data_IF_232709338807
#
_entry.id   IF_232709338807
#
_cell.length_a   1.000
_cell.length_b   1.000
_cell.length_c   1.000
_cell.angle_alpha   90.00
_cell.angle_beta   90.00
_cell.angle_gamma   90.00
#
_symmetry.space_group_name_H-M   'P 1'
#
loop_
_entity.id
_entity.type
_entity.pdbx_description
1 polymer ?
#
# COMPACT_ATOMS: atom_id res chain seq x y z
N UNK A 1 -25.74 4.48 4.50
CA UNK A 1 -24.66 4.89 4.93
C UNK A 1 -23.46 3.87 4.72
N UNK A 2 -22.57 4.47 4.44
CA UNK A 2 -21.31 3.53 4.02
C UNK A 2 -19.99 3.75 5.25
N UNK A 3 -19.14 3.12 5.67
CA UNK A 3 -17.78 3.24 6.37
C UNK A 3 -16.64 2.79 5.50
N UNK A 4 -15.89 4.16 5.74
CA UNK A 4 -14.80 3.77 4.78
C UNK A 4 -13.50 4.41 6.58
N UNK A 5 -12.75 4.17 5.92
CA UNK A 5 -10.98 4.42 6.31
C UNK A 5 -10.34 5.65 5.81
N UNK A 6 -10.66 6.93 6.60
CA UNK A 6 -10.32 8.31 5.36
C UNK A 6 -9.84 8.77 7.12
N UNK A 7 -8.11 9.24 6.24
CA UNK A 7 -7.68 10.10 6.97
C UNK A 7 -6.80 9.28 8.37
N UNK A 8 -6.67 8.31 8.25
CA UNK A 8 -6.09 7.07 9.15
C UNK A 8 -7.59 7.11 10.57
N UNK A 9 -8.78 7.46 10.34
CA UNK A 9 -9.73 7.01 11.09
C UNK A 9 -10.96 6.24 10.05
N UNK A 10 -11.96 5.81 11.12
CA UNK A 10 -13.08 5.65 10.15
C UNK A 10 -13.70 6.66 10.20
N UNK A 11 -14.57 6.82 9.36
CA UNK A 11 -15.73 7.97 9.04
C UNK A 11 -17.02 7.18 8.32
N UNK A 12 -17.80 8.02 8.67
CA UNK A 12 -19.20 7.80 8.06
C UNK A 12 -19.50 8.53 7.34
N UNK A 13 -20.11 7.57 5.66
CA UNK A 13 -20.25 8.47 4.50
C UNK A 13 -21.94 8.45 4.16
N UNK A 14 -22.31 9.29 4.39
CA UNK A 14 -23.90 9.66 3.93
C UNK A 14 -24.03 9.86 2.43
N UNK A 15 -24.98 9.02 1.97
CA UNK A 15 -25.44 9.35 0.65
C UNK A 15 -26.63 8.84 0.03
N UNK A 16 -27.43 9.42 -0.79
CA UNK A 16 -28.83 8.54 -1.33
C UNK A 16 -28.78 7.73 -2.04
N UNK A 17 -29.49 7.49 -3.00
CA UNK A 17 -29.66 6.08 -3.76
C UNK A 17 -29.51 6.64 -5.17
N UNK A 18 -29.78 7.85 -5.53
CA UNK A 18 -29.45 8.56 -7.16
C UNK A 18 -28.35 7.95 -7.91
N UNK A 19 -28.17 7.04 -8.43
CA UNK A 19 -26.97 6.58 -9.17
C UNK A 19 -26.50 7.25 -11.20
N UNK A 20 -25.39 7.46 -10.82
CA UNK A 20 -25.43 7.87 -12.27
C UNK A 20 -26.13 6.87 -13.33
N UNK A 21 -26.75 7.30 -14.75
CA UNK A 21 -27.48 6.88 -15.30
C UNK A 21 -27.30 6.95 -16.70
N UNK A 22 -26.75 6.22 -17.90
CA UNK A 22 -26.56 6.56 -19.09
C UNK A 22 -27.88 6.75 -19.88
N UNK A 23 -27.87 7.05 -20.88
CA UNK A 23 -28.66 7.49 -22.13
C UNK A 23 -29.78 6.37 -22.36
N UNK A 24 -29.49 5.04 -21.94
CA UNK A 24 -30.06 3.70 -21.97
C UNK A 24 -30.41 3.37 -21.38
N UNK A 25 -30.55 3.78 -19.91
CA UNK A 25 -30.81 3.27 -18.44
C UNK A 25 -29.37 2.78 -17.88
N UNK A 26 -28.41 2.52 -18.58
CA UNK A 26 -27.46 1.98 -17.91
C UNK A 26 -26.64 2.47 -17.04
N UNK A 27 -26.16 1.72 -16.11
CA UNK A 27 -25.71 1.86 -14.85
C UNK A 27 -24.14 2.08 -15.23
N UNK A 28 -23.54 3.65 -15.31
CA UNK A 28 -21.99 4.12 -15.44
C UNK A 28 -21.28 4.22 -14.19
N UNK A 29 -21.64 3.28 -12.95
CA UNK A 29 -20.86 3.09 -12.37
C UNK A 29 -20.95 1.56 -12.25
N UNK A 30 -19.50 1.46 -10.93
CA UNK A 30 -19.93 -0.03 -10.76
C UNK A 30 -20.78 -0.90 -10.21
N UNK A 31 -21.37 -1.78 -11.18
CA UNK A 31 -22.63 -3.12 -10.43
C UNK A 31 -22.30 -4.09 -10.23
N UNK A 32 -23.26 -5.10 -10.37
CA UNK A 32 -23.48 -6.95 -9.86
C UNK A 32 -24.25 -7.00 -11.10
N UNK A 33 -24.07 -8.39 -11.45
CA UNK A 33 -24.62 -8.90 -12.46
C UNK A 33 -26.30 -9.51 -11.85
N UNK A 34 -25.91 -9.71 -10.36
CA UNK A 34 -27.36 -9.72 -9.87
C UNK A 34 -27.78 -8.26 -9.77
N UNK A 35 -29.19 -8.04 -10.52
CA UNK A 35 -29.83 -6.96 -10.54
C UNK A 35 -30.47 -6.49 -8.75
N UNK A 36 -30.27 -7.16 -8.24
CA UNK A 36 -30.81 -7.35 -6.92
C UNK A 36 -30.22 -6.88 -6.14
N UNK A 37 -28.43 -6.96 -6.32
CA UNK A 37 -27.38 -5.87 -5.82
C UNK A 37 -27.41 -4.83 -6.23
N UNK A 38 -27.16 -3.70 -5.02
CA UNK A 38 -27.14 -2.51 -5.44
C UNK A 38 -25.74 -2.01 -4.66
N UNK A 39 -25.70 -2.92 -3.22
CA UNK A 39 -24.22 -2.21 -1.91
C UNK A 39 -23.48 -2.00 -3.31
N UNK A 40 -22.71 -2.43 -3.97
CA UNK A 40 -21.70 -2.29 -5.26
C UNK A 40 -21.74 -0.56 -5.67
N UNK A 41 -22.71 -0.38 -6.54
CA UNK A 41 -22.74 1.19 -6.56
C UNK A 41 -23.11 1.97 -5.60
N UNK A 42 -23.52 1.43 -4.78
CA UNK A 42 -23.48 2.73 -3.39
C UNK A 42 -22.09 2.49 -2.85
N UNK A 43 -21.34 1.29 -2.55
CA UNK A 43 -19.89 1.64 -2.13
C UNK A 43 -19.47 2.34 -2.56
N UNK A 44 -19.04 2.40 -4.33
CA UNK A 44 -18.37 2.70 -5.06
C UNK A 44 -18.80 4.80 -4.85
N UNK A 45 -20.07 5.11 -5.00
CA UNK A 45 -20.76 6.27 -4.73
C UNK A 45 -20.39 6.95 -3.33
N UNK A 46 -20.12 6.05 -2.49
CA UNK A 46 -19.67 7.00 -0.80
C UNK A 46 -18.19 7.02 -1.00
N UNK A 47 -17.31 5.83 -2.18
CA UNK A 47 -15.97 6.33 -1.82
C UNK A 47 -15.83 7.80 -3.08
N UNK A 48 -16.83 7.60 -4.12
CA UNK A 48 -16.42 8.76 -5.10
C UNK A 48 -17.15 10.17 -4.41
N UNK A 49 -17.81 10.57 -3.60
CA UNK A 49 -18.16 11.05 -2.82
C UNK A 49 -17.14 12.07 -1.94
N UNK A 50 -16.35 11.17 -1.07
CA UNK A 50 -15.35 11.62 -1.10
C UNK A 50 -13.63 12.23 -1.26
N UNK A 51 -13.95 11.56 -2.45
CA UNK A 51 -12.37 11.56 -3.96
C UNK A 51 -12.71 12.14 -4.43
N UNK A 52 -14.61 13.20 -4.48
CA UNK A 52 -14.19 14.88 -5.11
C UNK A 52 -15.47 14.10 -6.40
N UNK A 53 -15.83 13.33 -6.72
CA UNK A 53 -16.73 12.62 -7.71
C UNK A 53 -16.23 11.70 -8.45
N UNK A 54 -17.08 11.55 -9.37
CA UNK A 54 -16.53 10.72 -10.89
C UNK A 54 -15.82 10.58 -11.91
N UNK A 55 -15.17 11.97 -11.89
CA UNK A 55 -13.93 12.29 -12.73
C UNK A 55 -13.06 12.03 -11.71
N UNK A 56 -12.45 10.93 -10.98
CA UNK A 56 -11.32 10.58 -10.66
C UNK A 56 -10.42 9.81 -11.32
N UNK A 57 -8.98 10.30 -11.00
CA UNK A 57 -8.02 9.58 -12.59
C UNK A 57 -7.33 8.40 -12.15
N UNK A 58 -8.23 7.79 -10.86
CA UNK A 58 -7.35 6.16 -10.85
C UNK A 58 -6.21 6.05 -9.61
N UNK A 59 -6.25 5.01 -9.06
CA UNK A 59 -5.84 4.97 -8.02
C UNK A 59 -5.04 3.63 -7.82
N UNK A 60 -4.18 3.63 -6.83
CA UNK A 60 -3.85 1.87 -6.89
C UNK A 60 -4.57 0.91 -5.61
N UNK A 61 -4.74 0.11 -6.21
CA UNK A 61 -5.74 -0.92 -5.28
C UNK A 61 -5.67 -1.00 -4.25
N UNK A 62 -4.56 -1.31 -3.03
CA UNK A 62 -3.90 -1.09 -2.05
C UNK A 62 -4.58 0.37 -1.36
N UNK A 63 -4.46 1.30 -1.62
CA UNK A 63 -4.93 2.32 -1.46
C UNK A 63 -6.45 2.54 -1.22
N UNK A 64 -7.18 1.80 -2.26
CA UNK A 64 -8.69 1.73 -2.31
C UNK A 64 -9.47 0.56 -1.40
N UNK A 65 -8.55 -0.29 -1.64
CA UNK A 65 -8.05 -1.82 -0.10
C UNK A 65 -8.34 -0.82 0.90
N UNK A 66 -7.53 -0.04 1.72
CA UNK A 66 -7.32 0.37 2.69
C UNK A 66 -7.78 1.06 3.09
N UNK A 67 -8.76 2.13 2.27
CA UNK A 67 -10.37 3.28 2.62
C UNK A 67 -11.62 1.99 3.00
N UNK A 68 -11.31 1.32 2.31
CA UNK A 68 -12.84 0.13 2.28
C UNK A 68 -12.32 -0.28 3.54
N UNK A 69 -11.59 -1.27 3.93
CA UNK A 69 -11.45 -2.28 5.33
C UNK A 69 -10.13 -1.37 6.52
N UNK A 70 -9.69 -0.42 6.08
CA UNK A 70 -8.60 -0.32 7.20
C UNK A 70 -7.43 -1.18 7.43
N UNK A 71 -7.60 -1.94 6.12
CA UNK A 71 -6.11 -2.98 6.45
C UNK A 71 -4.87 -2.51 6.28
N UNK A 72 -4.16 -2.83 6.43
CA UNK A 72 -2.47 -2.25 6.16
C UNK A 72 -1.85 -2.34 4.72
N UNK A 73 -2.15 -1.22 4.31
CA UNK A 73 -1.16 -1.48 2.81
C UNK A 73 0.15 -1.54 2.20
N UNK A 74 0.11 -2.69 1.73
CA UNK A 74 1.75 -2.50 1.01
C UNK A 74 1.15 -2.48 -0.39
N UNK A 75 2.95 -2.29 -1.08
CA UNK A 75 3.35 -2.47 -2.24
C UNK A 75 4.54 -3.43 -2.35
N UNK A 76 4.56 -4.55 -3.49
CA UNK A 76 5.44 -4.99 -3.51
C UNK A 76 5.73 -5.15 -5.07
N UNK A 77 7.23 -4.60 -5.23
CA UNK A 77 7.18 -4.10 -6.71
C UNK A 77 7.82 -5.88 -7.54
N UNK A 78 7.68 -6.51 -8.11
CA UNK A 78 8.04 -7.64 -9.14
C UNK A 78 9.13 -7.31 -9.95
N UNK A 79 8.72 -6.24 -10.62
CA UNK A 79 10.39 -6.14 -11.87
C UNK A 79 11.21 -5.14 -11.03
N UNK A 80 12.23 -5.55 -10.95
CA UNK A 80 13.46 -4.86 -9.96
C UNK A 80 14.45 -4.15 -10.86
N UNK A 81 13.65 -3.13 -10.31
CA UNK A 81 14.64 -1.23 -10.78
C UNK A 81 15.66 -1.36 -9.60
N UNK A 82 15.55 -2.27 -8.50
CA UNK A 82 16.14 -2.56 -7.03
C UNK A 82 17.35 -3.95 -6.64
N UNK A 83 16.45 -4.85 -7.77
CA UNK A 83 17.21 -6.06 -7.37
C UNK A 83 16.53 -6.92 -6.30
N UNK A 84 15.85 -6.13 -5.18
CA UNK A 84 14.95 -6.88 -4.25
C UNK A 84 14.19 -7.96 -3.94
N UNK A 85 13.46 -8.12 -4.76
CA UNK A 85 12.43 -9.01 -5.21
C UNK A 85 12.78 -10.50 -5.15
N UNK A 86 12.09 -11.27 -4.35
CA UNK A 86 12.82 -12.83 -4.06
C UNK A 86 11.36 -12.87 -4.39
N UNK A 87 11.21 -14.04 -5.92
CA UNK A 87 9.97 -14.30 -5.97
C UNK A 87 9.41 -15.57 -5.14
N UNK A 88 10.59 -16.26 -4.74
CA UNK A 88 10.33 -17.66 -3.87
C UNK A 88 9.71 -17.25 -2.28
N UNK A 89 10.66 -16.40 -1.65
CA UNK A 89 9.94 -16.06 -0.08
C UNK A 89 8.46 -14.91 -0.52
N UNK A 90 8.86 -14.37 -1.11
CA UNK A 90 7.22 -13.46 -1.51
C UNK A 90 5.51 -14.64 -1.39
N UNK A 91 5.89 -15.43 -2.57
CA UNK A 91 5.26 -16.94 -2.56
C UNK A 91 4.89 -17.15 -1.18
N UNK A 92 6.02 -17.67 -0.51
CA UNK A 92 5.24 -18.71 0.57
C UNK A 92 4.97 -17.76 1.36
N UNK A 93 5.29 -16.40 1.39
CA UNK A 93 4.66 -15.64 2.73
C UNK A 93 3.13 -15.57 2.19
N UNK A 94 2.65 -15.45 1.53
CA UNK A 94 1.59 -14.53 0.65
C UNK A 94 1.01 -16.39 1.08
N UNK A 95 1.28 -17.72 0.74
CA UNK A 95 1.14 -18.62 0.36
C UNK A 95 0.53 -19.11 2.40
N UNK A 96 1.59 -18.56 3.15
CA UNK A 96 1.45 -18.96 4.73
C UNK A 96 0.44 -18.05 5.27
N UNK A 97 -0.20 -17.27 4.62
CA UNK A 97 -1.45 -15.92 5.36
C UNK A 97 -2.22 -16.19 4.54
N UNK A 98 -2.32 -15.93 3.38
CA UNK A 98 -3.85 -16.00 2.37
C UNK A 98 -4.77 -17.28 2.49
N UNK A 99 -4.99 -18.09 2.80
CA UNK A 99 -5.95 -18.61 3.24
C UNK A 99 -6.31 -18.78 4.46
N UNK A 100 -5.26 -17.98 5.15
CA UNK A 100 -5.61 -17.58 6.84
C UNK A 100 -6.68 -16.64 7.06
N UNK A 101 -7.28 -16.03 5.78
CA UNK A 101 -8.25 -14.44 5.41
C UNK A 101 -7.02 -13.59 6.24
N UNK A 102 -5.75 -13.35 6.44
CA UNK A 102 -5.14 -12.35 6.74
C UNK A 102 -4.60 -11.44 5.77
N UNK A 103 -4.65 -11.72 4.54
CA UNK A 103 -4.89 -10.67 3.54
C UNK A 103 -5.18 -10.51 2.30
N UNK A 104 -5.75 -9.65 1.59
CA UNK A 104 -5.97 -9.42 0.67
C UNK A 104 -5.31 -8.90 -0.23
N UNK A 105 -4.88 -9.50 -1.73
CA UNK A 105 -4.16 -9.55 -3.03
C UNK A 105 -4.54 -8.93 -3.73
N UNK A 106 -4.24 -8.12 -4.54
CA UNK A 106 -4.10 -7.52 -6.02
C UNK A 106 -2.87 -7.96 -6.54
N UNK A 107 -3.16 -8.01 -7.95
CA UNK A 107 -2.01 -7.67 -8.90
C UNK A 107 -2.05 -6.73 -9.71
N UNK A 108 -0.77 -6.02 -10.44
CA UNK A 108 -1.30 -5.00 -11.67
C UNK A 108 0.04 -5.42 -12.56
N UNK A 109 -0.19 -5.08 -14.05
CA UNK A 109 0.51 -4.91 -15.04
C UNK A 109 0.92 -3.56 -14.93
N UNK A 110 2.29 -3.76 -15.85
CA UNK A 110 2.58 -2.03 -15.91
C UNK A 110 2.33 -1.89 -17.45
N UNK A 111 2.77 -1.48 -17.94
CA UNK A 111 3.27 -1.24 -19.92
C UNK A 111 3.11 -2.43 -20.22
N UNK A 112 2.15 -2.58 -21.19
CA UNK A 112 2.93 -4.08 -22.03
C UNK A 112 2.36 -3.77 -23.58
N UNK A 113 3.25 -4.56 -24.03
CA UNK A 113 3.55 -3.92 -25.76
C UNK A 113 2.32 -4.37 -26.17
N UNK A 114 1.61 -4.12 -27.56
CA UNK A 114 0.42 -4.57 -28.47
C UNK A 114 1.00 -6.18 -28.57
N UNK A 115 2.08 -6.23 -28.82
CA UNK A 115 2.08 -7.89 -28.98
C UNK A 115 1.76 -8.54 -27.94
N UNK A 116 2.68 -8.00 -26.66
CA UNK A 116 2.28 -9.29 -25.25
C UNK A 116 0.70 -9.09 -25.13
N UNK A 117 0.15 -7.94 -24.91
CA UNK A 117 -1.34 -7.66 -24.73
C UNK A 117 -2.30 -8.75 -25.27
N UNK A 118 -1.97 -8.78 -26.74
CA UNK A 118 -2.46 -9.38 -27.80
C UNK A 118 -2.33 -10.75 -27.71
N UNK A 119 -0.88 -11.10 -27.27
CA UNK A 119 -0.57 -12.54 -26.95
C UNK A 119 -0.88 -13.37 -25.53
N UNK A 120 -1.04 -12.20 -24.71
CA UNK A 120 -1.17 -12.79 -22.92
C UNK A 120 -2.59 -13.00 -22.79
N UNK A 121 -3.29 -12.01 -23.66
CA UNK A 121 -4.75 -11.48 -23.34
C UNK A 121 -5.32 -11.01 -21.81
N UNK A 122 -3.93 -10.14 -21.48
CA UNK A 122 -3.55 -9.31 -20.12
C UNK A 122 -3.70 -7.97 -20.90
N UNK A 123 -4.86 -7.09 -19.82
CA UNK A 123 -4.67 -6.00 -20.22
C UNK A 123 -3.59 -5.12 -19.42
N UNK A 124 -2.97 -3.86 -20.46
CA UNK A 124 -2.19 -3.48 -20.04
C UNK A 124 -2.67 -2.16 -18.23
N UNK A 125 -1.57 -1.87 -17.37
CA UNK A 125 -1.97 -0.64 -16.66
C UNK A 125 -3.43 -1.40 -15.98
N UNK A 126 -3.36 -2.81 -15.30
CA UNK A 126 -4.55 -3.16 -14.98
C UNK A 126 -4.19 -3.53 -13.85
N UNK A 127 -5.20 -3.78 -13.16
CA UNK A 127 -5.64 -4.26 -12.02
C UNK A 127 -6.39 -6.31 -11.38
N UNK A 128 -5.74 -6.73 -11.18
CA UNK A 128 -6.36 -8.23 -11.18
C UNK A 128 -6.67 -8.76 -10.00
N UNK A 129 -7.62 -9.13 -9.02
CA UNK A 129 -7.98 -9.78 -7.40
C UNK A 129 -7.68 -11.07 -7.89
N UNK A 130 -6.60 -11.52 -6.85
CA UNK A 130 -6.27 -13.08 -6.24
C UNK A 130 -7.47 -13.36 -5.41
N UNK A 131 -8.01 -14.44 -6.09
CA UNK A 131 -8.92 -15.37 -5.97
C UNK A 131 -8.57 -16.38 -4.97
N UNK A 132 -7.75 -17.37 -5.49
CA UNK A 132 -7.20 -18.76 -5.12
C UNK A 132 -5.50 -18.81 -5.30
N UNK A 133 -4.59 -19.38 -4.48
CA UNK A 133 -3.24 -20.15 -4.54
C UNK A 133 -3.18 -21.08 -4.44
N UNK A 134 -2.02 -21.72 -5.02
CA UNK A 134 -2.47 -22.96 -5.15
C UNK A 134 -0.69 -23.91 -5.38
N UNK A 135 -0.13 -24.46 -4.35
CA UNK A 135 1.01 -25.56 -5.10
C UNK A 135 0.58 -26.83 -5.35
N UNK A 136 1.09 -27.47 -6.54
CA UNK A 136 0.29 -28.75 -6.91
C UNK A 136 1.82 -29.09 -7.39
N UNK A 137 2.20 -30.51 -6.59
CA UNK A 137 3.64 -30.70 -7.49
C UNK A 137 5.02 -29.64 -7.39
N UNK A 138 5.42 -29.31 -8.25
CA UNK A 138 6.21 -28.33 -8.40
C UNK A 138 5.51 -26.94 -9.32
N UNK A 139 4.52 -26.97 -9.17
CA UNK A 139 3.45 -26.18 -9.95
C UNK A 139 2.96 -24.76 -9.02
N UNK A 140 3.47 -23.99 -8.99
CA UNK A 140 2.44 -22.55 -8.31
C UNK A 140 1.68 -22.12 -9.22
N UNK A 141 0.44 -21.73 -8.92
CA UNK A 141 -0.94 -21.33 -9.34
C UNK A 141 -1.43 -20.36 -8.76
N UNK A 142 -1.79 -19.50 -9.77
CA UNK A 142 -2.86 -18.09 -8.93
C UNK A 142 -3.98 -18.30 -9.52
N UNK A 143 -5.26 -17.74 -9.01
CA UNK A 143 -6.26 -17.61 -9.61
C UNK A 143 -6.60 -16.25 -9.69
N UNK A 144 -6.75 -15.37 -10.54
CA UNK A 144 -6.78 -14.16 -10.88
C UNK A 144 -8.24 -13.63 -11.14
N UNK A 145 -8.82 -12.95 -10.95
CA UNK A 145 -10.04 -12.15 -11.51
C UNK A 145 -9.60 -11.07 -12.25
N UNK A 146 -10.00 -10.70 -14.09
CA UNK A 146 -10.36 -9.34 -14.20
C UNK A 146 -11.73 -9.28 -13.88
N UNK A 147 -11.50 -7.32 -13.26
CA UNK A 147 -12.81 -6.44 -12.74
C UNK A 147 -13.79 -6.65 -13.87
N UNK A 148 -13.42 -6.48 -14.86
CA UNK A 148 -14.21 -6.29 -16.58
C UNK A 148 -15.18 -7.45 -16.63
N UNK A 149 -14.95 -8.65 -15.85
CA UNK A 149 -15.20 -9.85 -16.16
C UNK A 149 -15.40 -10.42 -17.57
N UNK A 150 -14.18 -10.14 -18.48
CA UNK A 150 -13.85 -10.59 -19.77
C UNK A 150 -12.51 -10.41 -19.71
N UNK A 151 -12.10 -11.38 -21.00
CA UNK A 151 -10.37 -11.44 -21.31
C UNK A 151 -9.68 -12.28 -19.72
N UNK A 152 -9.50 -13.38 -20.52
CA UNK A 152 -8.95 -14.23 -19.89
C UNK A 152 -7.47 -14.42 -20.35
N UNK A 153 -6.43 -14.58 -19.62
CA UNK A 153 -4.96 -15.43 -19.62
C UNK A 153 -4.79 -16.51 -20.87
N UNK A 154 -3.82 -16.06 -21.96
CA UNK A 154 -3.84 -17.05 -22.96
C UNK A 154 -2.56 -18.08 -22.79
N UNK A 155 -1.96 -17.78 -21.88
CA UNK A 155 -0.53 -18.73 -21.71
C UNK A 155 -1.43 -19.86 -21.14
N UNK A 156 0.44 -20.02 -20.49
CA UNK A 156 0.38 -21.50 -19.90
C UNK A 156 -0.75 -21.51 -18.67
N UNK A 157 -1.58 -22.92 -18.50
CA UNK A 157 -2.57 -23.36 -17.49
C UNK A 157 -3.96 -22.19 -18.03
N UNK A 158 -3.44 -21.62 -19.20
CA UNK A 158 -5.30 -20.95 -19.80
C UNK A 158 -6.18 -22.03 -19.54
N UNK A 159 -7.42 -21.72 -20.10
CA UNK A 159 -8.25 -22.44 -20.36
C UNK A 159 -8.42 -23.13 -21.80
N UNK A 160 -7.46 -22.96 -22.69
CA UNK A 160 -7.02 -23.10 -24.10
C UNK A 160 -5.52 -24.35 -24.35
N UNK A 161 -5.20 -23.92 -22.82
CA UNK A 161 -4.06 -25.00 -22.79
C UNK A 161 -4.16 -26.74 -22.72
N UNK A 162 -3.57 -27.22 -23.78
CA UNK A 162 -3.96 -28.52 -23.62
C UNK A 162 -2.80 -29.31 -23.03
N UNK A 163 -1.73 -28.93 -22.76
CA UNK A 163 -0.21 -29.58 -23.03
C UNK A 163 0.00 -29.74 -21.19
N UNK A 164 -0.06 -28.36 -20.34
CA UNK A 164 0.47 -28.21 -19.15
C UNK A 164 -0.58 -28.56 -18.24
N UNK A 165 -2.06 -29.01 -18.33
CA UNK A 165 -3.11 -29.36 -17.29
C UNK A 165 -3.18 -30.96 -17.37
N UNK A 166 -2.83 -31.08 -16.03
CA UNK A 166 -2.47 -32.42 -15.57
C UNK A 166 -4.16 -33.07 -15.00
N UNK A 167 -4.37 -33.74 -14.84
CA UNK A 167 -5.60 -34.79 -14.27
C UNK A 167 -6.18 -34.26 -12.52
N UNK A 168 -4.54 -34.70 -12.21
CA UNK A 168 -4.43 -33.72 -10.84
C UNK A 168 -4.36 -32.97 -10.67
N UNK A 169 -4.17 -31.89 -11.71
CA UNK A 169 -4.52 -30.52 -10.95
C UNK A 169 -5.55 -29.93 -11.18
N UNK A 170 -6.22 -30.47 -12.12
CA UNK A 170 -7.78 -30.13 -12.67
C UNK A 170 -8.41 -30.57 -11.22
N UNK A 171 -8.45 -31.66 -10.81
CA UNK A 171 -9.16 -31.92 -9.78
C UNK A 171 -8.97 -31.41 -8.51
N UNK A 172 -7.63 -31.18 -8.33
CA UNK A 172 -7.10 -30.15 -6.37
C UNK A 172 -7.74 -29.09 -6.86
N UNK A 173 -7.40 -28.19 -7.92
CA UNK A 173 -7.79 -27.03 -7.94
C UNK A 173 -9.36 -26.67 -8.44
N UNK A 174 -10.18 -27.77 -8.46
CA UNK A 174 -11.86 -27.71 -8.76
C UNK A 174 -11.75 -26.76 -10.34
N UNK A 175 -11.15 -27.42 -11.08
CA UNK A 175 -11.05 -26.76 -12.53
C UNK A 175 -10.91 -27.33 -13.51
N UNK A 176 -12.29 -27.47 -14.44
CA UNK A 176 -12.77 -28.48 -15.56
C UNK A 176 -12.60 -27.71 -16.83
N UNK A 177 -11.31 -27.53 -17.64
CA UNK A 177 -10.43 -27.16 -18.99
C UNK A 177 -12.06 -27.09 -20.02
N UNK A 178 -12.78 -27.98 -20.15
CA UNK A 178 -13.65 -27.83 -21.13
C UNK A 178 -14.73 -26.79 -21.05
N UNK A 179 -15.72 -27.08 -19.32
CA UNK A 179 -16.11 -26.14 -19.07
C UNK A 179 -15.53 -24.83 -19.13
N UNK A 180 -14.35 -24.44 -18.49
CA UNK A 180 -13.96 -23.10 -18.51
C UNK A 180 -13.59 -22.39 -19.99
N UNK A 181 -13.50 -22.87 -21.25
CA UNK A 181 -13.52 -22.28 -22.93
C UNK A 181 -14.76 -21.93 -23.08
N UNK A 182 -15.98 -22.19 -22.70
CA UNK A 182 -17.43 -21.62 -22.95
C UNK A 182 -18.06 -20.22 -22.10
N UNK A 183 -17.44 -20.24 -20.80
CA UNK A 183 -17.40 -19.06 -20.05
C UNK A 183 -16.19 -18.04 -19.60
N UNK A 184 -16.74 -17.14 -20.68
CA UNK A 184 -15.79 -15.96 -20.27
C UNK A 184 -16.36 -14.92 -18.86
N UNK A 185 -15.67 -15.15 -17.59
CA UNK A 185 -16.20 -14.43 -16.69
C UNK A 185 -14.76 -13.81 -16.00
N UNK A 186 -13.88 -13.54 -16.84
CA UNK A 186 -12.69 -12.42 -16.64
C UNK A 186 -11.57 -13.49 -15.72
N UNK A 187 -11.77 -14.93 -15.46
CA UNK A 187 -11.35 -15.50 -13.66
C UNK A 187 -10.53 -16.95 -14.76
N UNK A 188 -9.10 -16.93 -14.61
CA UNK A 188 -8.22 -17.68 -15.22
C UNK A 188 -6.97 -18.04 -13.68
N UNK A 189 -6.33 -19.24 -13.99
CA UNK A 189 -5.39 -19.46 -13.53
C UNK A 189 -4.39 -19.43 -14.20
N UNK A 190 -3.03 -19.19 -13.74
CA UNK A 190 -1.47 -18.40 -14.27
C UNK A 190 -0.56 -19.04 -13.44
N UNK A 191 0.57 -19.58 -13.74
CA UNK A 191 1.81 -19.73 -13.29
C UNK A 191 2.54 -18.48 -12.54
N UNK A 192 3.12 -19.33 -11.32
CA UNK A 192 3.97 -17.83 -10.96
C UNK A 192 4.85 -17.45 -11.44
N UNK A 193 5.72 -17.79 -12.48
CA UNK A 193 6.62 -17.69 -13.15
C UNK A 193 6.02 -16.86 -14.41
N UNK A 194 5.32 -16.85 -15.01
CA UNK A 194 4.58 -15.89 -15.85
C UNK A 194 3.85 -14.63 -15.19
N UNK A 195 3.48 -14.73 -13.82
CA UNK A 195 2.91 -13.83 -13.32
C UNK A 195 3.81 -12.73 -12.90
N UNK A 196 5.16 -13.13 -12.53
CA UNK A 196 6.38 -12.46 -11.98
C UNK A 196 6.94 -11.96 -13.45
N UNK A 197 6.76 -12.53 -14.72
CA UNK A 197 7.14 -12.11 -15.71
C UNK A 197 6.23 -10.76 -16.47
N UNK A 198 4.58 -11.18 -16.30
CA UNK A 198 4.19 -9.97 -16.93
C UNK A 198 3.72 -8.87 -16.03
N UNK A 199 3.76 -9.36 -14.76
CA UNK A 199 3.32 -8.19 -13.60
C UNK A 199 4.37 -7.14 -13.17
N UNK A 200 3.79 -6.43 -12.66
CA UNK A 200 5.21 -5.30 -12.26
C UNK A 200 5.07 -4.85 -10.15
N UNK A 201 4.02 -5.56 -9.91
CA UNK A 201 3.49 -5.43 -8.72
C UNK A 201 2.05 -5.99 -7.82
N UNK A 202 2.50 -6.30 -6.66
CA UNK A 202 1.61 -7.37 -5.77
C UNK A 202 1.07 -5.74 -4.46
N UNK A 203 -0.04 -6.02 -4.82
CA UNK A 203 -0.59 -5.07 -4.03
C UNK A 203 -1.62 -5.54 -2.54
N UNK A 204 -0.88 -5.59 -1.52
CA UNK A 204 -1.47 -6.17 -0.70
C UNK A 204 -2.01 -5.30 0.59
N UNK A 205 -2.93 -5.66 1.15
CA UNK A 205 -3.74 -5.44 2.24
C UNK A 205 -3.46 -5.94 3.52
N UNK A 206 -2.95 -6.47 4.27
CA UNK A 206 -3.17 -7.44 5.62
C UNK A 206 -3.93 -6.98 7.00
N UNK A 207 -4.22 -8.08 7.30
CA UNK A 207 -5.49 -7.64 8.23
C UNK A 207 -4.67 -7.38 9.85
N UNK A 208 -5.16 -5.92 10.06
CA UNK A 208 -4.35 -5.33 11.44
C UNK A 208 -4.64 -6.14 12.67
N UNK A 209 -5.58 -7.52 12.85
CA UNK A 209 -5.95 -8.19 13.57
C UNK A 209 -4.84 -9.28 13.94
N UNK A 210 -3.55 -9.11 12.79
CA UNK A 210 -2.47 -9.79 13.29
C UNK A 210 -1.43 -9.46 14.43
N UNK A 211 -1.51 -7.75 14.91
CA UNK A 211 -0.88 -7.31 16.21
C UNK A 211 -2.13 -6.86 17.17
N UNK A 212 -1.35 -7.41 18.46
CA UNK A 212 -2.10 -7.58 19.35
C UNK A 212 -1.94 -6.11 20.29
N UNK A 213 -1.50 -5.24 19.76
CA UNK A 213 -0.88 -3.99 20.31
C UNK A 213 -0.74 -2.71 18.76
N UNK A 214 -1.33 -1.45 18.95
CA UNK A 214 -1.41 -0.69 18.36
C UNK A 214 -1.52 0.79 18.48
N UNK A 215 -0.68 1.57 18.14
CA UNK A 215 -1.06 3.28 18.70
C UNK A 215 -1.31 3.79 17.72
N UNK A 216 -1.26 4.93 17.74
CA UNK A 216 -1.04 6.19 16.62
C UNK A 216 -1.27 7.92 17.30
N UNK A 217 -0.72 8.67 16.33
CA UNK A 217 -0.60 10.17 16.50
C UNK A 217 -1.16 10.81 15.09
N UNK A 218 -2.09 11.62 15.29
CA UNK A 218 -2.83 12.54 14.50
C UNK A 218 -1.81 13.71 14.96
N UNK A 219 -1.12 14.05 13.60
CA UNK A 219 -0.63 15.25 13.87
C UNK A 219 -0.57 15.90 12.54
N UNK A 220 0.13 17.70 12.77
CA UNK A 220 -0.22 18.65 11.41
C UNK A 220 1.86 18.81 11.16
N UNK A 221 1.98 19.37 10.14
CA UNK A 221 3.55 19.62 9.55
C UNK A 221 3.54 20.94 9.16
N UNK A 222 3.49 22.36 9.90
CA UNK A 222 2.59 23.40 9.35
C UNK A 222 4.08 23.73 8.05
N UNK A 223 3.57 24.02 6.78
CA UNK A 223 4.38 24.44 5.73
C UNK A 223 5.53 25.46 5.90
N UNK A 224 5.58 26.24 7.07
CA UNK A 224 6.35 27.29 7.20
C UNK A 224 7.73 26.77 8.30
N UNK A 225 7.36 25.78 8.72
CA UNK A 225 8.54 25.27 9.70
C UNK A 225 9.24 24.07 9.27
N UNK A 226 10.62 24.05 8.86
CA UNK A 226 12.06 23.27 8.80
C UNK A 226 12.02 24.08 7.43
N UNK A 227 12.81 22.92 6.53
CA UNK A 227 13.70 23.16 5.52
C UNK A 227 12.60 22.48 4.41
N UNK A 228 12.41 23.40 3.10
CA UNK A 228 11.50 23.00 1.98
C UNK A 228 12.23 21.58 1.30
N UNK A 229 13.27 20.96 1.60
CA UNK A 229 13.86 19.39 1.21
C UNK A 229 14.94 19.66 2.57
N UNK A 230 14.40 18.07 3.02
CA UNK A 230 15.14 18.06 4.37
C UNK A 230 16.50 17.16 4.59
N UNK A 231 17.02 17.42 2.93
CA UNK A 231 18.11 16.35 2.99
C UNK A 231 19.40 16.80 3.47
N UNK A 232 19.27 17.92 4.24
CA UNK A 232 21.06 18.20 5.14
C UNK A 232 20.53 18.24 6.20
N UNK A 233 18.98 18.50 6.79
CA UNK A 233 18.69 18.31 8.48
C UNK A 233 17.48 17.99 8.74
N UNK A 234 17.37 17.14 9.91
CA UNK A 234 15.99 16.97 10.36
C UNK A 234 15.59 17.40 11.50
N UNK A 235 16.43 18.57 12.25
CA UNK A 235 16.32 19.01 13.25
C UNK A 235 14.69 19.51 13.75
N UNK A 236 14.55 20.03 12.68
CA UNK A 236 12.52 20.63 12.64
C UNK A 236 11.65 19.91 12.08
N UNK A 237 11.80 18.23 11.69
CA UNK A 237 10.96 16.97 10.93
C UNK A 237 10.16 16.82 12.70
N UNK A 238 9.03 16.37 12.60
CA UNK A 238 8.67 15.89 13.40
C UNK A 238 9.25 14.48 13.85
N UNK A 239 9.65 14.57 15.02
CA UNK A 239 10.12 13.07 15.59
C UNK A 239 8.98 12.54 16.78
N UNK A 240 9.19 11.18 16.57
CA UNK A 240 8.63 10.08 17.43
C UNK A 240 9.18 9.41 18.49
N UNK A 241 9.33 8.69 19.32
CA UNK A 241 10.03 7.89 20.50
C UNK A 241 8.89 6.54 20.40
N UNK A 242 9.39 5.65 19.63
CA UNK A 242 8.39 4.64 19.69
C UNK A 242 9.17 3.26 20.35
N UNK A 243 8.62 3.35 21.50
CA UNK A 243 9.38 2.08 22.55
C UNK A 243 8.36 0.77 22.38
N UNK A 244 9.00 -0.26 22.42
CA UNK A 244 8.84 -1.50 22.02
C UNK A 244 9.30 -2.61 23.39
N UNK A 245 8.14 -3.15 23.78
CA UNK A 245 8.75 -4.04 25.33
C UNK A 245 8.58 -5.54 24.92
N UNK A 246 9.46 -6.02 23.69
CA UNK A 246 9.11 -7.42 23.62
C UNK A 246 10.08 -8.44 24.60
N UNK A 247 9.01 -9.63 24.70
CA UNK A 247 9.31 -10.94 25.44
C UNK A 247 10.22 -11.69 24.30
N UNK A 248 9.45 -11.78 23.40
CA UNK A 248 10.78 -13.29 22.34
C UNK A 248 10.56 -12.02 21.61
N UNK A 249 10.97 -12.18 20.13
CA UNK A 249 11.04 -11.95 18.51
C UNK A 249 9.81 -10.71 18.04
N UNK A 250 9.65 -9.91 17.97
CA UNK A 250 8.23 -9.51 18.13
C UNK A 250 8.25 -8.42 16.43
N UNK A 251 7.38 -8.37 15.75
CA UNK A 251 7.10 -7.97 14.55
C UNK A 251 6.44 -6.75 14.32
N UNK A 252 7.20 -5.68 14.25
CA UNK A 252 6.66 -4.31 14.05
C UNK A 252 6.78 -3.30 13.15
N UNK A 253 5.36 -2.79 12.86
CA UNK A 253 5.24 -2.38 11.82
C UNK A 253 4.88 -0.70 11.65
N UNK A 254 4.83 0.30 11.25
CA UNK A 254 5.06 1.55 10.93
C UNK A 254 4.13 2.10 9.63
N UNK A 255 3.21 2.50 10.10
CA UNK A 255 2.13 3.01 9.12
C UNK A 255 2.38 4.72 8.97
N UNK A 256 2.98 5.13 8.16
CA UNK A 256 2.52 6.91 7.89
C UNK A 256 1.65 6.87 6.74
N UNK A 257 0.92 7.38 7.29
CA UNK A 257 -0.44 8.17 6.17
C UNK A 257 -0.66 9.76 6.29
N UNK A 258 -0.35 9.86 5.18
CA UNK A 258 -1.03 11.17 4.64
C UNK A 258 -2.64 11.75 4.74
N UNK A 259 -2.69 12.34 4.84
CA UNK A 259 -4.15 13.03 4.98
C UNK A 259 -4.32 13.28 3.86
N UNK A 260 -5.20 13.58 2.87
CA UNK A 260 -6.01 13.82 1.30
C UNK A 260 -7.00 14.58 2.03
N UNK A 261 -6.98 16.00 1.51
CA UNK A 261 -7.69 17.17 1.68
C UNK A 261 -8.45 17.84 0.74
N UNK A 262 -7.80 17.75 -0.07
CA UNK A 262 -8.02 18.20 -1.89
C UNK A 262 -8.31 16.60 -3.22
N UNK A 263 -8.91 17.12 -3.72
CA UNK A 263 -8.99 16.17 -5.19
C UNK A 263 -7.74 16.20 -5.96
N UNK A 264 -7.50 17.46 -5.82
CA UNK A 264 -6.14 17.94 -6.92
C UNK A 264 -4.93 16.92 -6.57
N UNK A 265 -4.77 16.66 -5.34
CA UNK A 265 -3.59 15.73 -4.73
C UNK A 265 -3.62 14.73 -5.00
N UNK A 266 -4.66 14.20 -5.36
CA UNK A 266 -5.02 12.82 -6.68
C UNK A 266 -4.32 12.49 -8.09
N UNK A 267 -4.67 14.14 -8.32
CA UNK A 267 -4.32 14.31 -9.67
C UNK A 267 -2.69 14.94 -9.94
N UNK A 268 -2.18 15.28 -9.04
CA UNK A 268 -1.05 16.26 -9.25
C UNK A 268 -0.12 16.15 -7.82
N UNK A 269 -0.05 14.67 -7.66
CA UNK A 269 0.93 14.40 -6.23
C UNK A 269 1.92 14.61 -6.23
N UNK A 270 2.10 15.86 -6.03
CA UNK A 270 3.68 16.30 -5.72
C UNK A 270 3.82 16.23 -4.57
N UNK A 271 3.43 15.73 -3.38
CA UNK A 271 3.91 15.32 -2.01
C UNK A 271 3.94 14.17 -1.76
N UNK A 272 5.86 14.29 -1.48
CA UNK A 272 5.89 12.78 -1.23
C UNK A 272 6.80 12.49 0.07
N UNK A 273 5.77 11.73 0.99
CA UNK A 273 6.05 11.95 2.37
C UNK A 273 7.06 10.68 2.30
N UNK A 274 7.86 10.38 3.59
CA UNK A 274 8.39 9.16 3.90
C UNK A 274 8.37 9.34 6.03
N UNK A 275 8.75 7.69 6.37
CA UNK A 275 9.32 7.61 7.69
C UNK A 275 10.53 7.38 7.44
N UNK A 276 11.63 7.46 8.58
CA UNK A 276 12.59 6.76 9.01
C UNK A 276 12.36 6.67 10.16
N UNK A 277 13.20 5.53 10.40
CA UNK A 277 13.25 4.75 11.56
C UNK A 277 15.26 4.76 12.04
N UNK A 278 15.45 5.46 13.16
CA UNK A 278 17.00 5.35 14.01
C UNK A 278 16.96 4.18 15.00
N UNK A 279 17.81 3.99 15.21
CA UNK A 279 18.37 2.70 16.28
C UNK A 279 19.32 3.47 17.13
N UNK A 280 19.11 3.20 18.68
CA UNK A 280 20.85 3.61 19.38
C UNK A 280 21.23 4.89 18.54
N UNK A 281 20.40 5.88 18.59
CA UNK A 281 21.27 7.07 18.98
C UNK A 281 21.53 7.89 20.18
N UNK A 282 22.50 8.52 20.27
CA UNK A 282 23.08 8.99 21.43
C UNK A 282 22.32 10.37 21.82
N UNK A 283 21.76 11.12 20.65
CA UNK A 283 20.80 12.24 20.91
C UNK A 283 19.25 11.89 21.23
N UNK A 284 18.47 13.04 21.81
CA UNK A 284 17.45 13.23 21.82
C UNK A 284 16.63 13.07 20.70
N UNK A 285 17.29 13.56 19.82
CA UNK A 285 16.38 13.87 18.14
C UNK A 285 17.42 13.65 17.33
N UNK A 286 17.22 13.07 15.91
CA UNK A 286 18.07 12.91 14.93
C UNK A 286 18.07 14.52 14.55
N UNK A 287 19.36 15.10 14.49
CA UNK A 287 19.80 16.00 13.85
C UNK A 287 20.44 15.99 12.26
N UNK A 288 20.57 14.87 11.68
CA UNK A 288 21.27 14.79 10.49
C UNK A 288 20.79 13.72 9.29
N UNK A 289 20.52 13.22 8.72
CA UNK A 289 19.91 12.42 8.04
C UNK A 289 20.88 10.96 8.46
N UNK A 290 22.11 11.21 7.84
CA UNK A 290 23.53 10.44 7.83
C UNK A 290 24.13 9.95 8.98
N UNK A 291 23.90 10.93 10.32
CA UNK A 291 24.26 10.90 11.10
C UNK A 291 23.65 10.69 12.75
N UNK A 292 23.05 9.32 13.20
CA UNK A 292 23.60 8.26 12.78
C UNK A 292 22.73 7.49 11.26
N UNK A 293 23.66 6.80 10.81
CA UNK A 293 22.84 5.95 9.52
C UNK A 293 21.70 5.89 10.02
N UNK A 294 20.28 5.54 8.79
CA UNK A 294 18.78 5.05 9.48
C UNK A 294 18.98 3.69 9.59
N UNK A 295 18.19 3.20 10.37
CA UNK A 295 18.13 1.78 10.58
C UNK A 295 17.02 0.74 9.29
N UNK A 296 16.13 1.86 9.05
CA UNK A 296 14.94 1.84 8.13
C UNK A 296 14.64 2.85 7.55
N UNK A 297 14.72 3.04 6.05
CA UNK A 297 13.30 3.89 5.65
C UNK A 297 12.56 3.70 4.65
N UNK A 298 11.57 4.34 3.99
CA UNK A 298 10.65 4.21 3.91
C UNK A 298 10.88 4.47 2.26
N UNK A 299 10.71 3.59 1.46
CA UNK A 299 10.87 4.35 -0.26
C UNK A 299 9.74 5.89 -0.57
N UNK A 300 10.11 7.05 -0.49
CA UNK A 300 9.86 8.22 -1.08
C UNK A 300 9.03 8.10 -2.61
N UNK A 301 8.00 7.59 -1.79
CA UNK A 301 6.80 7.29 -3.08
C UNK A 301 5.48 8.49 -2.96
N UNK A 302 5.45 8.64 -4.14
CA UNK A 302 3.79 10.03 -4.17
C UNK A 302 2.27 8.58 -3.92
N UNK A 303 2.41 8.16 -3.13
CA UNK A 303 1.61 7.22 -2.25
C UNK A 303 1.42 7.92 -0.88
N UNK A 304 -0.12 8.18 -0.59
CA UNK A 304 -0.55 8.60 0.97
C UNK A 304 -0.04 7.87 1.88
N UNK A 305 0.64 6.66 1.40
CA UNK A 305 0.58 5.46 3.03
C UNK A 305 2.36 4.54 2.56
N UNK A 306 2.73 4.73 3.28
CA UNK A 306 4.27 4.55 3.57
C UNK A 306 4.22 3.50 4.86
N UNK A 307 4.56 2.64 4.49
CA UNK A 307 4.78 1.56 5.26
C UNK A 307 6.69 0.76 5.55
N UNK A 308 6.59 0.65 6.75
CA UNK A 308 7.94 -0.07 7.43
C UNK A 308 7.77 -0.97 8.17
N UNK A 309 7.98 -2.12 7.58
CA UNK A 309 8.51 -3.58 8.23
C UNK A 309 10.01 -3.54 8.85
N UNK A 310 9.51 -4.47 10.40
CA UNK A 310 10.89 -4.51 10.94
C UNK A 310 10.41 -5.67 11.66
N UNK A 311 11.59 -6.51 12.14
CA UNK A 311 11.70 -7.00 13.31
C UNK A 311 12.29 -6.76 14.67
N UNK A 312 12.09 -7.54 16.14
CA UNK A 312 12.45 -6.76 17.08
C UNK A 312 13.52 -7.96 17.61
N UNK A 313 14.11 -8.03 18.15
CA UNK A 313 14.56 -9.05 19.11
C UNK A 313 14.25 -8.90 20.70
N UNK A 314 14.43 -9.51 21.54
CA UNK A 314 13.77 -9.98 22.96
C UNK A 314 14.62 -8.29 23.65
N UNK A 315 13.71 -7.79 24.26
CA UNK A 315 14.27 -6.56 25.46
C UNK A 315 13.50 -5.63 24.93
N UNK A 316 14.35 -4.49 25.88
CA UNK A 316 13.41 -3.19 25.58
C UNK A 316 13.99 -2.54 24.48
N UNK A 317 13.51 -1.81 23.18
CA UNK A 317 14.27 -1.64 22.43
C UNK A 317 13.50 0.09 22.14
N UNK A 318 14.34 1.32 22.12
CA UNK A 318 13.34 2.45 21.69
C UNK A 318 14.32 2.83 20.35
N UNK A 319 13.04 3.12 19.39
CA UNK A 319 13.60 3.74 18.14
C UNK A 319 12.99 5.16 18.16
N UNK A 320 13.79 6.22 17.16
CA UNK A 320 13.04 7.08 16.79
C UNK A 320 12.53 7.44 15.52
N UNK A 321 11.50 8.22 15.27
CA UNK A 321 10.91 7.64 13.96
C UNK A 321 11.02 9.33 13.87
N UNK A 322 11.28 9.51 12.06
CA UNK A 322 11.36 11.18 11.79
C UNK A 322 10.47 10.58 10.81
N UNK A 323 9.24 11.85 10.41
CA UNK A 323 8.72 12.09 9.59
C UNK A 323 9.44 13.36 8.36
N UNK A 324 9.75 12.80 6.94
CA UNK A 324 10.54 13.04 6.21
C UNK A 324 9.41 13.48 5.30
N UNK A 325 9.86 14.97 4.20
CA UNK A 325 9.45 14.28 3.04
C UNK A 325 10.49 15.34 1.61
N UNK A 326 10.20 15.29 -0.19
CA UNK A 326 10.91 15.32 -0.81
C UNK A 326 11.41 17.02 -1.04
N UNK A 327 9.67 17.24 -0.77
CA UNK A 327 9.77 19.01 -1.16
C UNK A 327 8.69 19.75 -0.21
N UNK A 328 8.53 20.43 0.65
CA UNK A 328 7.76 21.43 1.43
C UNK A 328 6.88 21.97 0.68
N UNK A 329 5.69 22.18 -0.31
CA UNK A 329 5.05 23.25 -0.34
C UNK A 329 3.78 24.00 0.42
N UNK A 330 2.90 22.63 0.86
CA UNK A 330 1.97 22.84 2.11
C UNK A 330 1.85 22.34 3.20
N UNK A 331 1.11 22.41 4.11
CA UNK A 331 1.39 21.79 5.41
C UNK A 331 0.49 20.58 4.98
N UNK A 332 1.15 19.53 5.62
CA UNK A 332 0.82 18.04 5.60
C UNK A 332 0.34 17.63 6.78
N UNK A 333 -0.85 17.12 6.63
CA UNK A 333 -1.78 16.34 8.05
C UNK A 333 -1.22 15.02 7.14
N UNK A 334 -1.10 14.90 8.81
CA UNK A 334 -1.02 12.83 8.65
C UNK A 334 -1.45 12.21 9.81
N UNK A 335 -1.44 11.16 9.71
CA UNK A 335 -1.45 9.81 10.98
C UNK A 335 -0.41 8.95 10.69
N UNK A 336 0.54 8.83 11.82
CA UNK A 336 1.51 8.23 12.10
C UNK A 336 1.08 6.35 12.88
N UNK A 337 1.40 5.47 12.75
CA UNK A 337 0.67 4.76 13.45
C UNK A 337 1.53 3.15 13.64
N UNK A 338 1.49 2.81 14.87
CA UNK A 338 2.49 1.77 15.21
C UNK A 338 1.58 0.32 15.10
N UNK A 339 1.81 -0.78 15.20
CA UNK A 339 1.19 -1.97 15.12
C UNK A 339 2.37 -2.86 15.56
N UNK A 340 2.04 -3.84 16.67
CA UNK A 340 3.31 -4.68 17.00
C UNK A 340 3.05 -5.84 17.82
N UNK A 341 3.23 -7.10 17.82
CA UNK A 341 2.96 -8.24 18.47
C UNK A 341 3.43 -8.53 19.66
N UNK A 342 4.23 -6.90 20.35
CA UNK A 342 4.52 -6.73 21.58
C UNK A 342 4.19 -5.66 21.79
N UNK A 343 3.87 -5.42 23.39
CA UNK A 343 3.57 -3.94 23.79
C UNK A 343 4.48 -2.78 23.40
N UNK A 344 3.77 -1.82 22.92
CA UNK A 344 4.38 -0.39 22.48
C UNK A 344 4.22 0.96 22.80
N UNK A 345 5.20 1.64 22.90
CA UNK A 345 4.24 3.56 23.61
C UNK A 345 5.24 4.08 22.15
N UNK A 346 4.16 4.80 21.55
CA UNK A 346 4.36 5.77 20.82
C UNK A 346 4.11 7.39 21.31
N UNK A 347 5.43 8.42 21.21
CA UNK A 347 4.93 9.73 21.75
C UNK A 347 5.88 10.75 20.88
N UNK A 348 5.15 12.03 20.72
CA UNK A 348 6.10 13.03 20.02
C UNK A 348 7.15 13.30 20.90
N UNK A 349 8.57 13.97 20.56
CA UNK A 349 9.24 14.64 20.71
C UNK A 349 9.46 16.00 20.98
N UNK A 350 9.31 16.24 22.05
CA UNK A 350 9.40 17.64 22.31
C UNK A 350 10.39 18.15 22.76
N UNK A 351 10.70 19.39 21.87
CA UNK A 351 11.83 20.00 22.08
C UNK A 351 12.03 20.93 23.36
N UNK A 352 12.86 20.72 24.67
CA UNK A 352 12.78 21.31 26.05
C UNK A 352 13.02 22.58 25.79
N UNK A 353 13.88 23.05 24.69
CA UNK A 353 14.48 24.66 25.14
C UNK A 353 13.63 25.40 24.01
N UNK A 354 12.81 26.36 25.00
CA UNK A 354 11.54 27.66 24.58
C UNK A 354 12.53 28.88 23.90
N UNK A 355 13.77 28.95 23.67
CA UNK A 355 15.14 30.03 23.34
C UNK A 355 16.09 29.71 22.40
N UNK A 356 15.86 30.54 21.49
CA UNK A 356 16.97 30.68 20.64
C UNK A 356 17.88 31.73 20.34
N UNK A 357 19.23 31.69 20.46
CA UNK A 357 19.83 32.64 20.30
C UNK A 357 20.52 32.88 19.40
N UNK A 358 20.69 33.65 18.41
CA UNK A 358 21.47 34.22 17.13
C UNK A 358 23.04 34.23 17.43
N UNK A 359 23.57 33.32 16.93
CA UNK A 359 25.35 33.62 17.28
C UNK A 359 25.39 34.58 15.64
N UNK A 360 25.73 35.65 15.55
CA UNK A 360 26.50 36.51 14.32
C UNK A 360 28.05 36.15 14.67
N UNK A 361 28.26 35.59 13.84
CA UNK A 361 29.65 35.66 13.88
C UNK A 361 30.19 36.92 12.89
N UNK A 362 31.07 38.03 14.09
CA UNK A 362 31.26 39.30 13.11
C UNK A 362 32.31 38.50 12.26
N UNK A 363 32.51 39.16 10.38
CA UNK A 363 33.59 39.05 9.44
C UNK A 363 34.59 39.53 10.43
N UNK A 364 35.94 38.76 9.89
CA UNK A 364 37.07 39.62 10.15
C UNK A 364 37.39 39.85 8.68
N UNK A 365 37.54 41.43 9.32
CA UNK A 365 37.77 42.00 8.39
C UNK A 365 39.11 41.76 7.77
N UNK A 366 40.08 42.03 6.66
CA UNK A 366 41.46 41.63 6.08
C UNK A 366 42.13 42.84 6.52
N UNK A 367 43.49 42.67 7.40
CA UNK A 367 44.18 43.11 7.50
C UNK A 367 44.76 43.72 6.42
N UNK A 368 45.25 45.58 7.24
CA UNK A 368 45.18 46.98 6.04
C UNK A 368 46.23 46.60 5.65
#
# INVERSE_FOLDING_TARGET
MIKLHLNGVPRKVIIDDFLPMGCNDELLCSFSMNRNEMWVSLLEKAYMKVMGGYDFPGSNSNIDLHALTGWIPERVPIKPSTGIFNADREFRRLASRFHQGHCLVTVATGILSPSDESRSGLVPTHAYALLDMQEVGNTRLLLLKNPWSRTKWKGNYSDQDKEHWTKEMQKRLNFDVNVAQYVDNGVFWIDYGSLCHFFDVFYINWNPDLFQYTTCVHSEWPAATGPKKDIYSYANNPQYTLEVRAKTEASVWILLTRHITNKNDFANNNEFIAVVVYKDISSRKVYYPNDPGPYRDSVRINSPHCLIQMVQEPGTTTYTLVVSQYEKNMTIQYTLRAYSTAPISLKPITDPYTCSKTVSFFRCEPPT
#
